data_IF_493749206201
#
_entry.id   IF_493749206201
#
_cell.length_a   1.000
_cell.length_b   1.000
_cell.length_c   1.000
_cell.angle_alpha   90.00
_cell.angle_beta   90.00
_cell.angle_gamma   90.00
#
_symmetry.space_group_name_H-M   'P 1'
#
loop_
_entity.id
_entity.type
_entity.pdbx_description
1 polymer ?
#
# COMPACT_ATOMS: atom_id res chain seq x y z
N UNK A 1 -13.87 6.49 -35.03
CA UNK A 1 -14.31 5.93 -34.21
C UNK A 1 -13.51 6.82 -33.17
N UNK A 2 -14.41 7.94 -32.38
CA UNK A 2 -12.97 8.64 -31.25
C UNK A 2 -12.50 7.63 -30.82
N UNK A 3 -10.81 8.28 -31.00
CA UNK A 3 -9.91 8.15 -29.59
C UNK A 3 -10.48 9.02 -28.31
N UNK A 4 -10.25 8.16 -26.92
CA UNK A 4 -10.26 8.53 -25.85
C UNK A 4 -9.10 9.47 -25.61
N UNK A 5 -9.16 10.28 -25.17
CA UNK A 5 -8.47 11.64 -24.27
C UNK A 5 -7.56 10.04 -23.53
N UNK A 6 -6.11 10.51 -23.81
CA UNK A 6 -5.29 10.02 -22.54
C UNK A 6 -5.38 10.21 -20.96
N UNK A 7 -5.57 9.89 -20.50
CA UNK A 7 -5.92 10.32 -19.06
C UNK A 7 -4.55 10.80 -18.35
N UNK A 8 -4.61 12.03 -18.21
CA UNK A 8 -3.32 13.00 -17.73
C UNK A 8 -2.72 12.99 -16.44
N UNK A 9 -3.14 11.84 -15.61
CA UNK A 9 -2.69 11.90 -14.30
C UNK A 9 -1.79 10.25 -14.18
N UNK A 10 -1.28 9.81 -15.44
CA UNK A 10 0.16 8.80 -15.57
C UNK A 10 1.18 9.43 -14.96
N UNK A 11 1.49 10.28 -13.95
CA UNK A 11 2.97 11.05 -13.80
C UNK A 11 2.89 11.37 -12.18
N UNK A 12 2.63 10.62 -11.39
CA UNK A 12 2.49 10.84 -10.04
C UNK A 12 3.47 9.86 -9.78
N UNK A 13 4.79 10.68 -9.62
CA UNK A 13 6.24 10.35 -9.32
C UNK A 13 6.30 9.68 -7.72
N UNK A 14 7.15 8.98 -7.53
CA UNK A 14 7.14 7.59 -6.12
C UNK A 14 7.62 8.59 -4.78
N UNK A 15 7.77 10.35 -5.20
CA UNK A 15 8.29 10.89 -4.08
C UNK A 15 7.74 11.86 -3.83
N UNK A 16 6.16 11.70 -3.95
CA UNK A 16 5.09 12.98 -3.88
C UNK A 16 4.55 12.49 -2.23
N UNK A 17 3.90 13.34 -1.12
CA UNK A 17 3.66 12.89 -0.17
C UNK A 17 2.08 12.99 -0.74
N UNK A 18 1.64 12.47 -0.26
CA UNK A 18 -0.09 12.23 -0.55
C UNK A 18 -0.72 11.91 1.34
N UNK A 19 -2.04 12.69 1.04
CA UNK A 19 -3.24 12.25 1.95
C UNK A 19 -3.54 10.68 1.79
N UNK A 20 -3.80 9.58 2.61
CA UNK A 20 -4.72 8.10 2.64
C UNK A 20 -5.95 8.32 1.79
N UNK A 21 -6.15 9.38 2.93
CA UNK A 21 -8.13 9.90 2.36
C UNK A 21 -7.87 10.12 0.61
N UNK A 22 -7.05 10.62 -0.05
CA UNK A 22 -6.74 10.66 -1.41
C UNK A 22 -6.74 9.75 -2.28
N UNK A 23 -5.63 9.06 -1.68
CA UNK A 23 -5.30 7.42 -1.87
C UNK A 23 -7.23 6.18 -2.29
N UNK A 24 -7.84 6.78 -1.30
CA UNK A 24 -9.46 6.06 -0.27
C UNK A 24 -9.91 6.31 -1.75
N UNK A 25 -10.51 7.86 -1.92
CA UNK A 25 -11.22 7.97 -3.28
C UNK A 25 -10.87 7.60 -4.40
N UNK A 26 -9.42 7.87 -5.03
CA UNK A 26 -8.97 7.83 -6.11
C UNK A 26 -9.18 6.36 -6.41
N UNK A 27 -8.55 5.64 -5.30
CA UNK A 27 -8.25 3.87 -6.02
C UNK A 27 -9.93 3.07 -5.49
N UNK A 28 -10.89 3.79 -4.96
CA UNK A 28 -12.11 3.15 -4.12
C UNK A 28 -11.49 1.99 -3.07
N UNK A 29 -10.58 1.66 -2.72
CA UNK A 29 -9.56 0.52 -1.74
C UNK A 29 -10.29 1.31 -0.25
N UNK A 30 -11.19 0.92 0.45
CA UNK A 30 -11.41 2.14 1.57
C UNK A 30 -11.33 0.69 3.15
N UNK A 31 -11.09 1.38 4.17
CA UNK A 31 -11.34 1.02 5.30
C UNK A 31 -12.87 1.10 5.26
N UNK A 32 -13.33 -0.51 6.15
CA UNK A 32 -14.92 -0.60 6.54
C UNK A 32 -14.87 -1.04 7.95
N UNK A 33 -15.34 -2.07 8.45
CA UNK A 33 -15.55 -2.29 10.00
C UNK A 33 -14.08 -2.77 10.44
N UNK A 34 -13.12 -3.52 9.48
CA UNK A 34 -12.06 -3.95 9.48
C UNK A 34 -11.03 -4.14 8.06
N UNK A 35 -10.27 -3.63 8.26
CA UNK A 35 -8.96 -3.48 7.05
C UNK A 35 -9.22 -2.85 6.00
N UNK A 36 -8.53 -2.46 4.76
CA UNK A 36 -8.64 -1.80 3.67
C UNK A 36 -9.07 -2.72 3.11
N UNK A 37 -9.97 -2.25 2.44
CA UNK A 37 -10.68 -3.54 1.15
C UNK A 37 -11.29 -2.87 0.03
N UNK A 38 -10.58 -3.64 -1.21
CA UNK A 38 -11.36 -3.45 -2.67
C UNK A 38 -11.28 -4.32 -3.37
N UNK A 39 -11.68 -4.00 -5.05
CA UNK A 39 -11.46 -5.31 -6.10
C UNK A 39 -10.18 -5.57 -6.25
N UNK A 40 -9.58 -6.74 -6.24
CA UNK A 40 -8.43 -7.17 -6.56
C UNK A 40 -7.46 -6.51 -7.31
N UNK A 41 -8.49 -5.48 -8.53
CA UNK A 41 -7.53 -4.78 -9.77
C UNK A 41 -7.95 -3.34 -8.91
N UNK A 42 -8.48 -3.03 -7.78
CA UNK A 42 -8.01 -1.73 -7.21
C UNK A 42 -6.67 -1.67 -6.11
N UNK A 43 -6.66 -2.95 -5.73
CA UNK A 43 -5.63 -2.92 -4.90
C UNK A 43 -4.17 -3.09 -5.56
N UNK A 44 -3.73 -2.23 -6.43
CA UNK A 44 -2.33 -2.16 -7.55
C UNK A 44 -1.57 -2.04 -6.47
N UNK A 45 -0.48 -2.57 -6.62
CA UNK A 45 1.04 -2.55 -6.11
C UNK A 45 1.33 -1.07 -5.07
N UNK A 46 1.23 0.39 -5.70
CA UNK A 46 1.08 1.58 -5.66
C UNK A 46 0.31 1.50 -4.11
N UNK A 47 -1.18 1.08 -4.20
CA UNK A 47 -2.10 0.89 -3.14
C UNK A 47 -1.63 0.53 -2.39
N UNK A 48 -1.41 -0.48 -2.27
CA UNK A 48 -0.80 -1.24 -1.19
C UNK A 48 0.47 -0.91 -0.47
N UNK A 49 1.44 -1.26 -1.28
CA UNK A 49 2.35 -0.33 -0.80
C UNK A 49 2.53 1.64 -0.06
N UNK A 50 1.69 2.22 -0.08
CA UNK A 50 1.47 3.33 0.12
C UNK A 50 0.19 3.17 1.53
N UNK A 51 -0.47 2.10 1.70
CA UNK A 51 -1.12 1.60 2.91
C UNK A 51 -0.38 1.27 3.85
N UNK A 52 0.81 0.21 3.24
CA UNK A 52 1.61 -0.47 4.37
C UNK A 52 2.68 0.82 4.75
N UNK A 53 2.94 1.48 4.19
CA UNK A 53 3.76 2.84 3.97
C UNK A 53 2.96 3.80 5.56
N UNK A 54 2.03 3.82 5.23
CA UNK A 54 1.54 4.61 6.45
C UNK A 54 0.92 4.21 7.55
N UNK A 55 0.69 2.93 7.63
CA UNK A 55 0.53 1.81 8.79
C UNK A 55 1.77 1.95 9.56
N UNK A 56 3.05 1.55 8.90
CA UNK A 56 4.19 1.70 9.90
C UNK A 56 4.71 3.22 10.58
N UNK A 57 3.64 4.17 9.40
CA UNK A 57 4.30 5.93 10.37
C UNK A 57 3.30 5.97 11.43
N UNK A 58 2.27 5.48 10.95
CA UNK A 58 1.35 5.78 12.17
C UNK A 58 1.56 4.68 13.83
N UNK A 59 2.29 3.64 13.45
CA UNK A 59 3.15 2.63 14.62
C UNK A 59 4.22 3.48 15.07
N UNK A 60 5.29 4.09 14.25
CA UNK A 60 6.30 4.51 14.60
C UNK A 60 6.12 6.08 15.91
N UNK A 61 5.15 6.82 14.80
CA UNK A 61 4.46 8.26 15.27
C UNK A 61 3.93 7.66 16.86
N UNK A 62 3.23 6.74 16.84
CA UNK A 62 2.76 6.00 18.61
C UNK A 62 4.12 5.42 19.84
N UNK A 63 5.27 5.65 18.99
CA UNK A 63 6.06 4.57 19.46
C UNK A 63 5.98 3.07 19.61
N UNK A 64 4.98 2.26 18.87
CA UNK A 64 4.73 1.32 18.94
C UNK A 64 6.16 0.53 17.94
N UNK A 65 6.74 1.26 16.87
CA UNK A 65 8.20 1.11 16.53
C UNK A 65 8.93 1.89 16.26
N UNK A 66 10.45 1.30 15.96
CA UNK A 66 11.33 2.06 16.89
C UNK A 66 12.59 2.35 15.86
N UNK A 67 11.97 1.77 13.95
CA UNK A 67 13.12 2.29 13.18
C UNK A 67 13.70 1.14 12.67
N UNK A 68 13.77 -0.03 13.61
CA UNK A 68 14.68 -1.47 13.17
C UNK A 68 13.51 -2.44 13.47
N UNK A 69 14.21 -3.39 13.62
CA UNK A 69 13.67 -4.81 13.51
C UNK A 69 13.28 -5.36 12.66
N UNK A 70 12.01 -6.29 12.66
CA UNK A 70 11.56 -7.50 11.81
C UNK A 70 9.73 -6.88 11.88
N UNK A 71 9.30 -7.27 10.85
CA UNK A 71 7.75 -6.96 10.48
C UNK A 71 7.47 -8.25 9.59
N UNK A 72 6.14 -9.18 10.45
CA UNK A 72 5.81 -10.35 9.41
C UNK A 72 4.79 -9.78 8.23
N UNK A 73 4.63 -10.60 7.17
CA UNK A 73 3.96 -10.29 5.96
C UNK A 73 3.40 -11.48 5.70
N UNK A 74 2.29 -11.90 5.74
CA UNK A 74 1.47 -13.20 5.62
C UNK A 74 0.49 -12.91 4.74
N UNK A 75 -0.09 -13.54 3.86
CA UNK A 75 -1.29 -13.17 2.58
C UNK A 75 -1.74 -14.97 2.67
N UNK A 76 -2.98 -14.56 1.69
CA UNK A 76 -3.75 -16.05 1.91
C UNK A 76 -3.94 -16.56 0.07
N UNK A 77 -4.54 -17.43 -0.12
CA UNK A 77 -3.95 -18.05 -1.34
C UNK A 77 -4.74 -17.57 -2.83
N UNK A 78 -5.20 -16.22 -2.50
CA UNK A 78 -5.70 -15.71 -3.83
C UNK A 78 -4.62 -15.36 -5.07
N UNK A 79 -4.86 -15.18 -6.09
CA UNK A 79 -4.38 -14.99 -7.28
C UNK A 79 -3.64 -13.86 -7.07
N UNK A 80 -3.88 -12.77 -6.25
CA UNK A 80 -3.67 -11.30 -6.12
C UNK A 80 -2.39 -11.26 -5.11
N UNK A 81 -2.12 -12.50 -4.70
CA UNK A 81 -1.60 -12.29 -2.83
C UNK A 81 -0.39 -12.06 -3.47
N UNK A 82 0.41 -13.03 -4.15
CA UNK A 82 2.12 -12.39 -4.21
C UNK A 82 2.25 -11.18 -4.94
N UNK A 83 1.71 -10.55 -5.74
CA UNK A 83 2.01 -9.42 -5.85
C UNK A 83 2.09 -8.61 -4.50
N UNK A 84 0.57 -8.18 -3.58
CA UNK A 84 0.45 -7.27 -2.76
C UNK A 84 1.19 -7.51 -1.64
N UNK A 85 1.91 -9.09 -1.87
CA UNK A 85 2.47 -9.00 -0.58
C UNK A 85 4.08 -8.50 -0.78
N UNK A 86 4.70 -8.60 -2.13
CA UNK A 86 5.85 -7.88 -2.73
C UNK A 86 5.75 -6.40 -2.38
N UNK A 87 4.95 -5.53 -2.37
CA UNK A 87 4.38 -4.36 -2.37
C UNK A 87 4.32 -4.01 -0.74
N UNK A 88 4.12 -4.90 0.23
CA UNK A 88 3.89 -4.32 1.38
C UNK A 88 5.43 -4.89 1.67
N UNK A 89 5.91 -5.71 1.34
CA UNK A 89 7.63 -6.18 1.46
C UNK A 89 8.03 -5.10 1.38
N UNK A 90 7.94 -4.64 -0.09
CA UNK A 90 8.94 -3.34 -0.28
C UNK A 90 9.17 -2.10 1.06
N UNK A 91 7.48 -1.59 1.15
CA UNK A 91 7.00 -0.28 2.27
C UNK A 91 7.73 -0.81 3.69
N UNK A 92 7.85 -2.03 3.63
CA UNK A 92 8.31 -2.26 5.04
C UNK A 92 9.70 -2.17 5.08
N UNK A 93 10.33 -2.84 3.86
CA UNK A 93 12.08 -2.71 3.41
C UNK A 93 12.02 -1.09 3.56
N UNK A 94 11.31 -0.32 2.73
CA UNK A 94 11.96 0.98 2.35
C UNK A 94 12.03 2.15 4.09
N UNK A 95 11.48 1.22 5.15
CA UNK A 95 10.74 2.13 6.50
C UNK A 95 12.04 1.91 6.89
N UNK A 96 13.20 1.26 6.76
CA UNK A 96 14.02 0.39 7.34
C UNK A 96 14.04 -0.72 8.15
N UNK A 97 13.11 -1.76 8.17
CA UNK A 97 13.08 -2.72 8.67
C UNK A 97 12.76 -3.99 7.64
N UNK A 98 13.17 -4.98 8.72
CA UNK A 98 13.25 -6.45 8.21
C UNK A 98 12.29 -7.04 7.77
N UNK A 99 11.52 -7.34 6.52
CA UNK A 99 10.26 -7.97 6.09
C UNK A 99 11.12 -9.74 6.46
N UNK A 100 9.91 -10.01 7.42
CA UNK A 100 9.61 -12.18 7.41
C UNK A 100 8.52 -12.28 6.98
N UNK A 101 8.77 -13.20 5.69
CA UNK A 101 7.54 -13.91 4.87
C UNK A 101 7.30 -14.69 5.74
N UNK A 102 5.90 -15.08 6.24
CA UNK A 102 5.07 -16.19 6.93
C UNK A 102 3.77 -16.64 5.78
#
# INVERSE_FOLDING_TARGET
MQQKPYDQNRGKTMGQAIKIEGLMIESGVKFGTSGARGLAAAMTDEVCYRYTVAFIQHLERIGELTGDGKLAVGGDLRPSTGRIMRAAIQAVSHRGYAPVYC
#
